data_IF_000455680357
#
_entry.id   IF_000455680357
#
_cell.length_a   1.000
_cell.length_b   1.000
_cell.length_c   1.000
_cell.angle_alpha   90.00
_cell.angle_beta   90.00
_cell.angle_gamma   90.00
#
_symmetry.space_group_name_H-M   'P 1'
#
loop_
_entity.id
_entity.type
_entity.pdbx_description
1 polymer ?
#
# COMPACT_ATOMS: atom_id res chain seq x y z
N UNK A 1 -24.66 -2.94 -33.38
CA UNK A 1 -24.78 -4.72 -33.37
C UNK A 1 -25.79 -5.24 -34.31
N UNK A 2 -25.42 -5.97 -34.96
CA UNK A 2 -26.18 -6.64 -36.02
C UNK A 2 -26.86 -7.99 -35.01
N UNK A 3 -28.27 -9.17 -35.46
CA UNK A 3 -28.68 -9.81 -35.08
C UNK A 3 -28.91 -10.99 -35.96
N UNK A 4 -28.86 -12.31 -36.05
CA UNK A 4 -29.29 -13.05 -37.34
C UNK A 4 -30.22 -13.14 -38.47
N UNK A 5 -31.58 -12.59 -37.36
CA UNK A 5 -32.72 -12.14 -37.87
C UNK A 5 -33.53 -11.21 -37.05
N UNK A 6 -34.61 -10.25 -37.65
CA UNK A 6 -34.62 -8.75 -37.57
C UNK A 6 -35.35 -9.51 -36.03
N UNK A 7 -35.29 -8.25 -34.76
CA UNK A 7 -35.72 -8.32 -33.67
C UNK A 7 -37.59 -7.94 -34.22
N UNK A 8 -38.61 -8.57 -33.42
CA UNK A 8 -39.47 -8.24 -33.27
C UNK A 8 -40.29 -7.85 -31.87
N UNK A 9 -39.38 -7.85 -30.83
CA UNK A 9 -40.01 -7.12 -29.52
C UNK A 9 -38.57 -7.19 -28.62
N UNK A 10 -38.02 -6.42 -28.09
CA UNK A 10 -37.42 -5.82 -27.20
C UNK A 10 -37.89 -5.47 -25.58
N UNK A 11 -37.82 -6.33 -24.12
CA UNK A 11 -37.37 -5.75 -22.89
C UNK A 11 -36.74 -6.07 -22.04
N UNK A 12 -36.74 -4.96 -21.09
CA UNK A 12 -35.32 -4.90 -20.37
C UNK A 12 -36.04 -5.26 -18.94
N UNK A 13 -35.50 -6.42 -17.90
CA UNK A 13 -35.71 -6.13 -16.34
C UNK A 13 -35.53 -5.26 -15.58
N UNK A 14 -36.24 -4.90 -14.84
CA UNK A 14 -36.62 -3.63 -14.33
C UNK A 14 -35.36 -3.40 -13.60
N UNK A 15 -34.81 -4.43 -13.10
CA UNK A 15 -32.98 -4.51 -12.26
C UNK A 15 -32.00 -4.58 -13.50
N UNK A 16 -32.50 -3.99 -14.81
CA UNK A 16 -31.18 -3.86 -15.78
C UNK A 16 -30.55 -5.44 -16.38
N UNK A 17 -30.79 -6.27 -15.31
CA UNK A 17 -29.57 -7.02 -15.38
C UNK A 17 -30.05 -8.09 -16.56
N UNK A 18 -30.93 -8.44 -17.22
CA UNK A 18 -31.51 -9.24 -18.39
C UNK A 18 -31.94 -8.28 -19.42
N UNK A 19 -31.75 -8.60 -20.52
CA UNK A 19 -32.35 -8.55 -21.77
C UNK A 19 -33.28 -9.12 -22.58
N UNK A 20 -34.48 -9.37 -23.03
CA UNK A 20 -34.77 -10.46 -23.84
C UNK A 20 -35.36 -9.47 -25.18
N UNK A 21 -35.20 -10.48 -26.26
CA UNK A 21 -35.45 -9.97 -27.64
C UNK A 21 -36.61 -11.29 -28.44
N UNK A 22 -36.86 -10.98 -28.81
CA UNK A 22 -38.03 -11.82 -30.06
C UNK A 22 -37.50 -11.38 -31.46
N UNK A 23 -37.45 -12.77 -32.24
CA UNK A 23 -36.99 -12.67 -33.53
C UNK A 23 -37.90 -13.01 -34.69
N UNK A 24 -38.43 -12.71 -35.88
CA UNK A 24 -39.48 -13.14 -36.43
C UNK A 24 -38.60 -14.48 -36.97
N UNK A 25 -38.00 -15.04 -37.14
CA UNK A 25 -37.78 -16.28 -37.81
C UNK A 25 -37.26 -17.54 -36.56
N UNK A 26 -37.27 -17.01 -35.24
CA UNK A 26 -37.27 -17.99 -34.18
C UNK A 26 -38.86 -17.95 -33.07
N UNK A 27 -39.19 -19.42 -32.87
CA UNK A 27 -39.79 -19.56 -32.20
C UNK A 27 -39.93 -19.57 -30.70
N UNK A 28 -39.21 -18.73 -30.11
CA UNK A 28 -38.66 -18.77 -28.55
C UNK A 28 -38.05 -17.14 -28.32
N UNK A 29 -37.86 -16.76 -26.67
CA UNK A 29 -37.44 -15.55 -26.79
C UNK A 29 -35.59 -15.88 -26.29
N UNK A 30 -35.07 -14.59 -26.73
CA UNK A 30 -33.63 -14.78 -26.94
C UNK A 30 -33.53 -13.92 -24.95
N UNK A 31 -32.85 -14.78 -24.35
CA UNK A 31 -32.72 -13.57 -22.95
C UNK A 31 -30.95 -13.72 -23.17
N UNK A 32 -30.65 -12.19 -22.80
CA UNK A 32 -29.27 -12.07 -22.54
C UNK A 32 -29.30 -11.52 -20.96
N UNK A 33 -27.88 -12.02 -20.00
CA UNK A 33 -27.60 -10.78 -19.36
C UNK A 33 -26.13 -9.88 -19.62
N UNK A 34 -26.88 -8.87 -18.66
CA UNK A 34 -25.85 -7.79 -18.85
C UNK A 34 -24.14 -8.32 -18.31
N UNK A 35 -23.18 -8.50 -19.02
CA UNK A 35 -22.07 -9.15 -18.34
C UNK A 35 -21.19 -7.84 -17.49
N UNK A 36 -21.83 -6.46 -17.95
CA UNK A 36 -21.35 -5.38 -16.65
C UNK A 36 -21.63 -5.88 -15.36
N UNK A 37 -22.67 -6.48 -15.04
CA UNK A 37 -22.65 -7.48 -13.43
C UNK A 37 -21.73 -7.86 -13.12
N UNK A 38 -21.22 -9.02 -13.91
CA UNK A 38 -20.48 -10.02 -13.54
C UNK A 38 -19.43 -9.71 -13.90
N UNK A 39 -18.20 -8.56 -14.45
CA UNK A 39 -17.23 -8.78 -14.78
C UNK A 39 -17.13 -6.58 -15.47
N UNK A 40 -16.38 -6.29 -15.01
CA UNK A 40 -15.48 -4.92 -14.97
C UNK A 40 -15.57 -4.84 -17.01
N UNK A 41 -15.94 -4.18 -17.80
CA UNK A 41 -16.38 -3.88 -19.05
C UNK A 41 -15.91 -2.69 -19.48
N UNK A 42 -14.48 -2.46 -19.70
CA UNK A 42 -14.14 -1.65 -20.16
C UNK A 42 -14.72 -1.17 -22.09
N UNK A 43 -15.34 0.18 -21.99
CA UNK A 43 -15.85 0.38 -23.15
C UNK A 43 -15.08 0.90 -24.09
N UNK A 44 -14.50 0.52 -25.05
CA UNK A 44 -13.81 1.09 -26.28
C UNK A 44 -14.94 1.80 -26.94
N UNK A 45 -14.51 2.83 -27.46
CA UNK A 45 -15.33 3.89 -28.38
C UNK A 45 -16.05 3.35 -29.29
N UNK A 46 -17.22 3.62 -29.64
CA UNK A 46 -18.18 3.30 -30.52
C UNK A 46 -17.46 2.42 -31.83
N UNK A 47 -17.75 0.96 -31.83
CA UNK A 47 -17.31 0.51 -32.98
C UNK A 47 -17.93 1.14 -34.48
N UNK A 48 -16.46 1.00 -35.63
CA UNK A 48 -16.44 1.72 -36.75
C UNK A 48 -17.75 0.78 -37.36
N UNK A 49 -17.94 -0.56 -37.12
CA UNK A 49 -18.49 -1.70 -37.75
C UNK A 49 -19.55 -2.50 -36.90
N UNK A 50 -20.79 -2.81 -37.13
CA UNK A 50 -21.88 -3.20 -36.61
C UNK A 50 -21.02 -4.93 -36.13
N UNK A 51 -20.97 -5.65 -34.81
CA UNK A 51 -20.74 -6.57 -34.63
C UNK A 51 -21.80 -7.80 -34.56
N UNK A 52 -21.73 -8.84 -34.78
CA UNK A 52 -22.95 -9.86 -35.21
C UNK A 52 -23.06 -10.27 -33.30
N UNK A 53 -23.95 -10.24 -32.68
CA UNK A 53 -24.47 -11.02 -31.66
C UNK A 53 -24.42 -12.41 -31.72
N UNK A 54 -24.26 -13.44 -30.72
CA UNK A 54 -24.70 -14.58 -30.93
C UNK A 54 -25.60 -14.92 -30.17
N UNK A 55 -26.66 -15.71 -30.77
CA UNK A 55 -27.80 -16.09 -30.10
C UNK A 55 -27.94 -16.91 -28.93
N UNK A 56 -28.63 -16.88 -28.01
CA UNK A 56 -27.97 -17.72 -26.59
C UNK A 56 -28.63 -19.17 -27.01
N UNK A 57 -27.98 -19.69 -26.49
CA UNK A 57 -27.86 -21.07 -26.46
C UNK A 57 -28.87 -21.42 -25.07
N UNK A 58 -29.92 -22.54 -25.30
CA UNK A 58 -30.46 -23.16 -24.50
C UNK A 58 -30.02 -24.29 -23.29
N UNK A 59 -28.71 -24.43 -23.82
CA UNK A 59 -27.80 -25.51 -22.94
C UNK A 59 -26.51 -24.28 -22.25
N UNK A 60 -26.70 -23.86 -21.22
CA UNK A 60 -25.29 -23.37 -20.61
C UNK A 60 -24.21 -23.60 -21.16
N UNK A 61 -23.65 -22.53 -21.48
CA UNK A 61 -22.20 -22.19 -22.38
C UNK A 61 -21.22 -23.32 -22.03
N UNK A 62 -21.18 -24.51 -22.16
CA UNK A 62 -19.56 -24.65 -22.82
C UNK A 62 -18.60 -23.41 -23.71
N UNK A 63 -18.36 -22.58 -22.42
CA UNK A 63 -17.30 -22.22 -23.21
C UNK A 63 -16.19 -22.65 -23.41
N UNK A 64 -15.85 -22.84 -24.28
CA UNK A 64 -14.85 -23.48 -25.27
C UNK A 64 -13.83 -22.44 -24.84
N UNK A 65 -13.33 -22.95 -23.53
CA UNK A 65 -11.94 -22.55 -23.45
C UNK A 65 -11.03 -22.88 -24.18
N UNK A 66 -10.46 -22.30 -25.16
CA UNK A 66 -9.09 -22.70 -26.02
C UNK A 66 -8.22 -22.88 -25.23
N UNK A 67 -8.06 -23.49 -23.98
CA UNK A 67 -6.99 -24.08 -23.25
C UNK A 67 -6.20 -25.24 -24.57
N UNK A 68 -5.25 -24.22 -24.90
CA UNK A 68 -3.94 -25.28 -26.04
C UNK A 68 -3.33 -25.93 -24.60
N UNK A 69 -3.66 -27.05 -24.60
CA UNK A 69 -2.52 -28.07 -23.99
C UNK A 69 -0.83 -27.45 -24.28
N UNK A 70 -0.68 -27.53 -22.94
CA UNK A 70 0.60 -27.31 -23.03
C UNK A 70 1.23 -28.66 -22.80
N UNK A 71 1.69 -29.63 -23.15
CA UNK A 71 2.10 -30.41 -23.39
C UNK A 71 3.73 -30.96 -22.75
N UNK A 72 4.10 -31.60 -21.96
CA UNK A 72 5.22 -31.70 -21.08
C UNK A 72 6.34 -32.21 -21.67
N UNK A 73 7.13 -31.30 -21.72
CA UNK A 73 8.67 -31.74 -22.02
C UNK A 73 10.02 -32.44 -23.02
N UNK A 74 10.93 -32.63 -22.99
CA UNK A 74 12.15 -31.15 -22.04
C UNK A 74 13.55 -30.56 -23.94
N UNK A 75 13.96 -30.14 -22.88
CA UNK A 75 15.38 -29.85 -22.68
C UNK A 75 15.99 -28.75 -24.51
N UNK A 76 16.17 -27.78 -23.71
CA UNK A 76 17.62 -27.16 -24.36
C UNK A 76 17.33 -26.25 -25.20
N UNK A 77 18.62 -24.92 -24.29
CA UNK A 77 19.22 -24.19 -25.44
C UNK A 77 18.41 -23.20 -27.00
N UNK A 78 18.98 -21.79 -26.16
CA UNK A 78 19.71 -20.76 -26.97
C UNK A 78 19.31 -20.04 -28.72
N UNK A 79 18.92 -18.59 -28.02
CA UNK A 79 19.01 -17.56 -29.25
C UNK A 79 17.86 -17.76 -30.32
N UNK A 80 17.76 -16.25 -30.42
CA UNK A 80 17.70 -15.49 -31.68
C UNK A 80 16.14 -14.64 -32.45
N UNK A 81 15.64 -14.07 -31.24
CA UNK A 81 15.00 -12.74 -32.29
C UNK A 81 14.42 -13.20 -33.68
N UNK A 82 12.95 -12.61 -33.63
CA UNK A 82 12.67 -11.47 -34.48
C UNK A 82 10.89 -11.32 -34.56
N UNK A 83 11.05 -9.73 -33.56
CA UNK A 83 10.29 -8.74 -33.95
C UNK A 83 8.92 -9.12 -33.99
N UNK A 84 8.08 -8.71 -32.40
CA UNK A 84 6.64 -8.05 -32.92
C UNK A 84 6.77 -6.80 -32.33
N UNK A 85 6.84 -5.89 -33.02
CA UNK A 85 6.21 -4.25 -32.47
C UNK A 85 5.07 -4.22 -31.28
N UNK A 86 5.90 -3.71 -30.34
CA UNK A 86 5.05 -3.01 -29.71
C UNK A 86 4.36 -2.13 -29.83
N UNK A 87 3.16 -1.50 -30.17
CA UNK A 87 2.21 -0.35 -30.48
C UNK A 87 1.84 0.43 -28.97
N UNK A 88 2.60 1.20 -28.59
CA UNK A 88 2.90 2.14 -27.28
C UNK A 88 1.42 2.14 -27.25
N UNK A 89 0.97 2.54 -25.99
CA UNK A 89 -0.47 2.85 -25.43
C UNK A 89 -0.07 3.42 -24.27
N UNK A 90 -0.05 4.81 -24.89
CA UNK A 90 0.02 6.04 -23.80
C UNK A 90 -1.57 6.58 -23.46
N UNK A 91 -2.22 5.73 -22.94
CA UNK A 91 -3.55 6.50 -22.42
C UNK A 91 -3.45 6.05 -20.74
N UNK A 92 -2.98 7.04 -20.15
CA UNK A 92 -3.36 7.94 -18.76
C UNK A 92 -4.08 6.53 -17.93
N UNK A 93 -3.75 5.24 -17.68
CA UNK A 93 -4.03 4.34 -16.24
C UNK A 93 -3.87 5.60 -15.09
N UNK A 94 -4.79 6.44 -14.61
CA UNK A 94 -5.34 6.14 -13.16
C UNK A 94 -5.27 4.85 -12.78
N UNK A 95 -4.68 3.86 -12.77
CA UNK A 95 -4.66 2.85 -11.81
C UNK A 95 -5.17 3.08 -10.43
N UNK A 96 -6.03 2.32 -9.47
CA UNK A 96 -6.34 3.35 -8.36
C UNK A 96 -5.11 2.64 -7.70
N UNK A 97 -4.21 1.43 -7.92
CA UNK A 97 -3.26 0.69 -7.25
C UNK A 97 -1.54 1.95 -7.56
N UNK A 98 -1.76 2.81 -8.36
CA UNK A 98 -0.36 3.50 -8.69
C UNK A 98 0.25 4.28 -7.21
N UNK A 99 2.11 4.15 -7.26
CA UNK A 99 2.29 4.36 -6.02
C UNK A 99 1.86 6.36 -6.15
N UNK A 100 1.58 6.71 -4.86
CA UNK A 100 1.01 8.21 -4.69
C UNK A 100 1.80 9.08 -4.93
N UNK A 101 1.07 9.59 -6.39
CA UNK A 101 2.14 10.82 -7.08
C UNK A 101 1.62 12.00 -6.10
N UNK A 102 2.33 13.04 -5.78
CA UNK A 102 2.11 14.57 -5.54
C UNK A 102 1.29 15.08 -6.49
N UNK A 103 0.28 15.35 -6.65
CA UNK A 103 -0.70 16.91 -7.28
C UNK A 103 -0.14 18.10 -7.64
N UNK A 104 1.29 18.36 -6.59
CA UNK A 104 1.91 19.34 -7.54
C UNK A 104 3.48 19.76 -6.49
N UNK A 105 3.93 20.75 -6.88
CA UNK A 105 5.09 20.63 -6.10
C UNK A 105 4.88 20.91 -4.68
N UNK A 106 5.67 20.45 -3.80
CA UNK A 106 5.93 20.75 -2.53
C UNK A 106 4.18 20.20 -1.83
N UNK A 107 3.29 19.19 -2.38
CA UNK A 107 1.95 19.13 -1.96
C UNK A 107 2.07 18.23 -1.33
N UNK A 108 1.55 17.49 0.35
CA UNK A 108 1.70 16.43 1.17
C UNK A 108 0.88 15.63 0.42
N UNK A 109 1.01 14.10 0.05
CA UNK A 109 0.74 13.13 -0.10
C UNK A 109 0.17 12.30 0.72
N UNK A 110 -0.79 11.07 0.99
CA UNK A 110 -0.98 10.49 2.01
C UNK A 110 -0.51 8.98 1.44
N UNK A 111 -0.82 7.79 1.96
CA UNK A 111 0.02 6.74 1.92
C UNK A 111 -0.59 5.72 1.29
N UNK A 112 -1.93 5.91 0.91
CA UNK A 112 -2.65 5.12 0.19
C UNK A 112 -3.01 3.75 1.45
N UNK A 113 -2.73 3.69 2.73
CA UNK A 113 -2.23 2.69 3.30
C UNK A 113 -3.88 2.55 3.94
N UNK A 114 -4.31 1.56 4.43
CA UNK A 114 -5.45 1.79 5.04
C UNK A 114 -5.39 2.44 6.76
N UNK A 115 -6.30 3.05 7.28
CA UNK A 115 -6.37 3.54 8.27
C UNK A 115 -6.18 2.83 9.52
N UNK A 116 -6.00 1.81 9.63
CA UNK A 116 -5.91 1.35 10.89
C UNK A 116 -4.48 0.05 10.70
N UNK A 117 -3.72 0.47 9.26
CA UNK A 117 -2.52 0.20 9.63
C UNK A 117 -1.44 1.20 10.04
N UNK A 118 -1.45 2.48 10.34
CA UNK A 118 -0.74 3.31 10.63
C UNK A 118 -1.40 3.63 12.26
N UNK A 119 -2.47 3.50 11.92
CA UNK A 119 -3.48 4.45 12.93
C UNK A 119 -3.08 3.63 14.55
N UNK A 120 -3.09 2.32 14.40
CA UNK A 120 -2.89 1.45 15.50
C UNK A 120 -1.13 1.34 15.54
N UNK A 121 -0.39 2.02 15.38
CA UNK A 121 1.00 2.00 16.01
C UNK A 121 1.03 3.41 16.89
N UNK A 122 0.07 3.77 16.83
CA UNK A 122 0.29 4.93 17.95
C UNK A 122 -0.43 4.43 19.25
N UNK A 123 -0.92 3.53 19.24
CA UNK A 123 -2.19 3.05 20.38
C UNK A 123 -1.76 1.62 20.35
N UNK A 124 -0.43 1.22 20.04
CA UNK A 124 0.04 -0.27 19.77
C UNK A 124 -0.07 -0.87 21.29
N UNK A 125 0.17 -0.11 22.27
CA UNK A 125 0.07 -0.44 23.91
C UNK A 125 -0.74 -0.82 24.41
N UNK A 126 -2.03 0.01 24.09
CA UNK A 126 -3.88 0.03 24.65
C UNK A 126 -4.45 -0.92 23.74
N UNK A 127 -4.32 -1.23 22.24
CA UNK A 127 -4.53 -2.47 21.41
C UNK A 127 -4.08 -3.63 22.11
N UNK A 128 -2.63 -3.67 22.23
CA UNK A 128 -2.13 -5.40 22.90
C UNK A 128 -3.15 -5.37 24.36
N UNK A 129 -3.40 -4.09 25.08
CA UNK A 129 -3.89 -4.43 26.32
C UNK A 129 -5.30 -4.87 26.63
N UNK A 130 -5.84 -4.20 25.51
CA UNK A 130 -7.34 -4.38 25.38
C UNK A 130 -7.21 -6.41 24.42
N UNK A 131 -6.45 -6.48 23.72
CA UNK A 131 -6.40 -7.47 23.12
C UNK A 131 -6.04 -9.12 23.67
N UNK A 132 -5.48 -8.55 25.29
CA UNK A 132 -5.03 -9.74 26.26
C UNK A 132 -6.36 -10.22 26.53
N UNK A 133 -6.41 -11.96 26.49
CA UNK A 133 -7.68 -12.95 27.16
C UNK A 133 -7.79 -12.45 28.35
N UNK A 134 -9.33 -12.34 28.54
CA UNK A 134 -9.15 -11.61 30.06
C UNK A 134 -9.43 -12.81 30.73
N UNK A 135 -9.46 -14.44 30.28
CA UNK A 135 -9.43 -15.62 31.16
C UNK A 135 -8.22 -16.04 30.16
N UNK A 136 -6.90 -15.92 31.35
CA UNK A 136 -5.46 -16.65 30.54
C UNK A 136 -5.84 -17.59 29.83
N UNK A 137 -5.56 -18.26 28.43
CA UNK A 137 -6.06 -19.67 27.62
C UNK A 137 -5.18 -20.76 28.86
N UNK A 138 -6.14 -21.66 29.54
CA UNK A 138 -5.85 -23.00 30.08
C UNK A 138 -4.23 -23.47 29.43
N UNK A 139 -3.04 -23.13 30.32
CA UNK A 139 -2.02 -23.67 29.68
C UNK A 139 -2.00 -25.16 29.51
N UNK A 140 -1.83 -25.69 28.66
CA UNK A 140 -2.54 -28.01 29.11
C UNK A 140 -0.81 -28.33 29.33
N UNK A 141 -0.46 -29.00 30.53
CA UNK A 141 0.01 -29.71 31.26
C UNK A 141 1.28 -30.07 30.48
N UNK A 142 1.07 -30.34 29.36
CA UNK A 142 1.92 -30.62 28.14
C UNK A 142 1.84 -29.95 26.68
N UNK A 143 2.30 -28.67 26.79
CA UNK A 143 2.67 -27.80 26.03
C UNK A 143 3.57 -28.56 25.11
N UNK A 144 4.01 -28.51 23.73
CA UNK A 144 5.09 -28.94 22.83
C UNK A 144 5.59 -27.60 23.11
N UNK A 145 7.28 -28.03 23.85
CA UNK A 145 8.34 -26.88 23.96
C UNK A 145 8.40 -26.18 22.63
N UNK A 146 8.14 -26.60 21.52
CA UNK A 146 8.71 -26.41 19.85
C UNK A 146 7.24 -25.85 19.25
N UNK A 147 6.24 -25.22 19.48
CA UNK A 147 5.55 -24.20 18.80
C UNK A 147 6.07 -25.08 17.11
N UNK A 148 5.62 -25.63 16.13
CA UNK A 148 5.81 -25.50 14.62
C UNK A 148 5.66 -24.38 14.19
N UNK A 149 7.19 -23.68 13.83
CA UNK A 149 7.05 -22.27 12.57
C UNK A 149 6.09 -22.61 12.17
N UNK A 150 4.83 -21.47 12.04
CA UNK A 150 4.14 -21.09 11.12
C UNK A 150 4.69 -20.28 10.16
N UNK A 151 4.90 -21.11 9.39
CA UNK A 151 5.79 -20.44 8.00
C UNK A 151 5.54 -19.22 7.42
N UNK A 152 6.13 -18.21 8.01
CA UNK A 152 6.91 -16.76 7.93
C UNK A 152 8.08 -17.04 6.79
N UNK A 153 8.12 -16.81 5.70
CA UNK A 153 9.20 -16.85 4.90
C UNK A 153 10.09 -16.03 5.22
N UNK A 154 11.25 -16.33 5.41
CA UNK A 154 12.79 -15.20 5.48
C UNK A 154 12.54 -14.20 4.71
N UNK A 155 12.14 -12.74 5.29
CA UNK A 155 12.56 -11.98 4.02
C UNK A 155 13.95 -11.94 3.98
N UNK A 156 14.68 -12.72 2.64
CA UNK A 156 15.32 -12.88 2.15
C UNK A 156 15.65 -11.11 1.78
N UNK A 157 16.65 -11.13 3.07
CA UNK A 157 17.74 -9.36 2.39
C UNK A 157 18.42 -9.37 1.44
N UNK A 158 18.22 -9.69 0.32
CA UNK A 158 19.66 -9.18 -0.88
C UNK A 158 20.52 -7.71 -0.47
N UNK A 159 21.22 -8.51 -0.66
CA UNK A 159 21.88 -6.58 -0.36
C UNK A 159 22.11 -6.14 -1.17
N UNK A 160 21.19 -4.95 -0.62
CA UNK A 160 21.06 -3.52 -2.18
C UNK A 160 22.06 -2.62 -2.13
N UNK A 161 22.70 -2.53 -3.07
CA UNK A 161 23.15 -1.53 -4.04
C UNK A 161 22.41 -0.56 -5.04
N UNK A 162 22.30 0.44 -4.39
CA UNK A 162 21.81 1.76 -5.21
C UNK A 162 21.08 2.72 -5.06
N UNK A 163 20.81 4.03 -5.33
CA UNK A 163 20.55 5.55 -5.03
C UNK A 163 19.30 6.00 -4.21
N UNK A 164 18.71 4.97 -4.07
CA UNK A 164 17.12 5.25 -4.35
C UNK A 164 16.61 4.00 -2.71
N UNK A 165 17.45 4.05 -1.47
CA UNK A 165 17.63 3.81 -0.08
C UNK A 165 16.44 3.89 0.62
N UNK A 166 16.06 5.25 0.53
CA UNK A 166 14.78 5.78 1.12
C UNK A 166 13.33 5.34 0.74
N UNK A 167 13.17 4.80 -0.46
CA UNK A 167 12.00 4.63 -1.18
C UNK A 167 12.02 2.87 -0.61
N UNK A 168 13.40 2.54 -0.66
CA UNK A 168 13.18 0.73 0.06
C UNK A 168 12.61 0.95 1.38
N UNK A 169 13.54 1.75 2.30
CA UNK A 169 13.11 1.89 3.64
C UNK A 169 11.47 2.10 3.76
N UNK A 170 10.46 2.89 2.84
CA UNK A 170 9.52 3.11 2.76
C UNK A 170 8.24 2.24 2.42
N UNK A 171 9.30 1.04 1.58
CA UNK A 171 8.38 0.19 1.11
C UNK A 171 8.33 -1.01 2.02
N UNK A 172 9.45 -1.51 2.68
CA UNK A 172 9.77 -2.02 3.50
C UNK A 172 8.64 -2.20 4.65
N UNK A 173 9.11 -0.77 5.12
CA UNK A 173 7.82 -0.41 6.79
C UNK A 173 6.49 -0.70 6.50
N UNK A 174 6.06 -0.42 5.21
CA UNK A 174 4.54 0.13 4.91
C UNK A 174 4.27 -1.42 4.39
N UNK A 175 4.92 -2.66 3.89
CA UNK A 175 4.96 -3.93 3.98
C UNK A 175 4.53 -4.93 5.14
N UNK A 176 5.24 -4.01 6.07
CA UNK A 176 5.05 -5.01 8.07
C UNK A 176 3.88 -4.32 8.51
N UNK A 177 3.31 -5.80 8.80
CA UNK A 177 2.35 -5.15 10.14
C UNK A 177 2.59 -4.94 11.18
N UNK A 178 1.83 -3.48 11.70
CA UNK A 178 2.10 -2.96 13.09
C UNK A 178 3.08 -3.72 14.18
N UNK A 179 2.95 -4.56 14.64
CA UNK A 179 3.68 -5.53 15.67
C UNK A 179 5.13 -5.96 15.11
N UNK A 180 5.44 -5.85 13.53
CA UNK A 180 6.83 -6.16 13.33
C UNK A 180 7.45 -4.65 12.94
N UNK A 181 6.54 -3.81 12.68
CA UNK A 181 7.00 -2.36 12.42
C UNK A 181 7.75 -2.34 14.14
N UNK A 182 6.60 -2.02 14.58
CA UNK A 182 7.02 -2.36 16.43
C UNK A 182 8.29 -3.16 16.73
N UNK A 183 8.32 -4.26 16.63
CA UNK A 183 9.93 -5.03 16.97
C UNK A 183 10.90 -4.41 16.22
N UNK A 184 10.59 -4.15 14.93
CA UNK A 184 11.96 -3.55 13.90
C UNK A 184 12.67 -2.36 14.83
N UNK A 185 11.57 -1.15 15.19
CA UNK A 185 11.78 -0.08 15.64
C UNK A 185 12.82 -0.37 17.26
N UNK A 186 12.01 -1.39 17.54
CA UNK A 186 13.00 -1.69 19.16
C UNK A 186 14.23 -2.36 19.21
N UNK A 187 14.04 -3.22 18.33
CA UNK A 187 15.69 -3.60 17.70
C UNK A 187 16.69 -3.07 17.40
N UNK A 188 16.30 -1.94 17.20
CA UNK A 188 17.60 -0.97 15.83
C UNK A 188 19.04 -0.93 16.75
N UNK A 189 18.22 -0.64 18.44
CA UNK A 189 19.45 -0.07 19.10
C UNK A 189 19.05 -0.97 20.54
N UNK A 190 19.97 -1.78 20.99
CA UNK A 190 19.86 -2.58 22.60
C UNK A 190 20.14 -1.60 23.90
N UNK A 191 20.86 -0.62 23.36
CA UNK A 191 20.68 0.84 24.54
C UNK A 191 21.89 1.28 24.76
N UNK A 192 22.08 2.52 25.74
CA UNK A 192 23.40 3.13 25.57
C UNK A 192 24.79 2.43 25.14
N UNK A 193 24.59 1.44 25.23
CA UNK A 193 26.20 0.15 24.98
C UNK A 193 26.43 0.26 24.08
N UNK A 194 25.02 0.14 22.78
CA UNK A 194 25.07 -0.64 21.82
C UNK A 194 25.59 0.61 20.40
N UNK A 195 27.27 0.65 20.12
CA UNK A 195 27.49 1.46 19.81
C UNK A 195 27.46 1.22 18.38
N UNK A 196 26.73 0.11 17.51
CA UNK A 196 26.28 -0.34 15.64
C UNK A 196 25.19 0.24 16.09
N UNK A 197 24.28 -0.11 16.95
CA UNK A 197 22.82 0.03 17.31
C UNK A 197 22.43 1.60 16.98
N UNK A 198 23.73 2.88 17.93
CA UNK A 198 23.79 4.21 18.08
C UNK A 198 23.57 4.61 16.22
N UNK A 199 24.17 3.85 15.53
CA UNK A 199 25.04 4.11 14.36
C UNK A 199 23.65 3.74 13.21
N UNK A 200 22.93 3.11 13.62
CA UNK A 200 21.35 2.45 13.12
C UNK A 200 20.22 3.72 13.12
N UNK A 201 20.63 4.05 14.62
CA UNK A 201 19.79 5.00 14.72
C UNK A 201 19.64 6.50 14.23
N UNK A 202 20.91 6.46 13.98
CA UNK A 202 21.46 7.92 13.26
C UNK A 202 20.51 7.79 11.53
N UNK A 203 21.09 6.65 11.14
CA UNK A 203 21.10 6.24 9.73
C UNK A 203 19.07 6.56 9.53
N UNK A 204 18.93 6.04 10.39
CA UNK A 204 17.10 5.94 10.84
C UNK A 204 16.40 7.35 11.06
N UNK A 205 16.74 8.48 11.93
CA UNK A 205 16.56 9.65 11.67
C UNK A 205 17.02 10.72 10.27
N UNK A 206 18.23 9.92 9.80
CA UNK A 206 18.50 10.97 8.38
C UNK A 206 17.15 10.42 7.05
N UNK A 207 16.97 9.10 7.51
CA UNK A 207 15.83 8.71 6.56
C UNK A 207 14.90 9.24 6.90
N UNK A 208 14.42 9.80 8.28
CA UNK A 208 13.16 10.36 8.69
C UNK A 208 13.20 12.05 8.31
N UNK A 209 15.00 12.47 8.22
CA UNK A 209 14.71 13.87 7.78
C UNK A 209 14.69 13.69 6.31
N UNK A 210 15.10 12.92 5.56
CA UNK A 210 14.25 13.01 3.93
C UNK A 210 13.14 12.87 3.41
N UNK A 211 12.55 11.58 4.20
CA UNK A 211 10.84 11.45 3.86
C UNK A 211 10.11 13.15 4.50
N UNK A 212 11.00 13.56 6.12
CA UNK A 212 9.71 14.46 6.11
C UNK A 212 10.11 15.56 4.87
N UNK A 213 11.19 15.83 4.11
CA UNK A 213 11.30 16.57 2.88
C UNK A 213 10.83 16.61 1.74
N UNK A 214 10.65 15.39 1.46
CA UNK A 214 9.59 14.96 0.16
C UNK A 214 8.32 15.01 0.61
N UNK A 215 7.91 14.49 1.75
CA UNK A 215 6.73 15.22 2.46
C UNK A 215 5.18 14.32 1.42
N UNK A 216 6.21 13.03 1.37
CA UNK A 216 5.33 11.85 0.62
C UNK A 216 4.82 10.99 2.33
N UNK A 217 4.01 10.10 1.82
CA UNK A 217 3.48 9.27 2.68
C UNK A 217 3.11 10.07 4.26
N UNK A 218 2.77 11.31 4.33
CA UNK A 218 2.80 12.17 5.65
C UNK A 218 2.18 11.53 7.09
N UNK A 219 1.14 10.81 6.82
CA UNK A 219 0.22 9.94 8.36
C UNK A 219 0.79 8.38 8.53
N UNK A 220 1.52 8.37 7.41
CA UNK A 220 2.24 6.85 7.77
C UNK A 220 3.50 7.68 8.58
N UNK A 221 4.60 8.31 7.77
CA UNK A 221 5.66 9.22 8.40
C UNK A 221 5.57 9.30 9.69
N UNK A 222 4.86 10.19 10.17
CA UNK A 222 4.45 10.72 11.44
C UNK A 222 4.00 9.54 12.65
N UNK A 223 3.10 8.21 11.84
CA UNK A 223 3.31 7.11 12.96
C UNK A 223 4.47 6.52 12.83
N UNK A 224 6.02 6.46 12.10
CA UNK A 224 6.78 6.27 11.78
C UNK A 224 7.55 6.82 13.35
N UNK A 225 7.83 8.37 12.94
CA UNK A 225 8.65 9.30 13.75
C UNK A 225 7.72 9.21 15.39
N UNK A 226 6.29 8.87 15.50
CA UNK A 226 5.75 8.74 16.69
C UNK A 226 6.77 7.61 17.39
N UNK A 227 6.99 6.42 17.21
CA UNK A 227 6.80 5.58 17.31
C UNK A 227 8.13 5.33 18.18
N UNK A 228 9.02 5.73 16.71
CA UNK A 228 10.36 6.04 16.87
C UNK A 228 11.01 6.57 18.13
N UNK A 229 10.31 7.78 18.20
CA UNK A 229 10.51 8.75 19.50
C UNK A 229 10.15 8.00 20.97
N UNK A 230 9.16 7.48 20.74
CA UNK A 230 8.70 6.55 22.06
C UNK A 230 9.09 5.81 22.45
N UNK A 231 9.99 4.86 21.43
CA UNK A 231 10.65 3.69 21.91
C UNK A 231 12.32 3.95 22.19
N UNK A 232 12.98 5.39 21.43
CA UNK A 232 14.00 6.16 21.76
C UNK A 232 14.30 7.04 22.79
N UNK A 233 12.95 7.42 23.52
CA UNK A 233 13.04 8.53 24.68
C UNK A 233 14.10 8.98 25.22
N UNK A 234 14.71 7.71 25.90
CA UNK A 234 15.85 7.81 26.78
C UNK A 234 17.13 8.28 26.12
N UNK A 235 17.35 7.01 25.37
CA UNK A 235 18.67 7.12 24.67
C UNK A 235 18.84 8.49 24.25
N UNK A 236 17.46 9.24 23.12
CA UNK A 236 17.64 10.77 22.79
C UNK A 236 17.96 11.46 23.96
N UNK A 237 17.52 11.50 24.85
CA UNK A 237 17.52 12.77 25.58
C UNK A 237 18.70 12.42 26.82
N UNK A 238 19.51 11.88 26.49
CA UNK A 238 20.88 11.27 26.82
C UNK A 238 22.09 11.76 25.96
N UNK A 239 21.16 12.04 24.66
CA UNK A 239 22.36 12.61 23.27
C UNK A 239 22.09 13.83 23.63
N UNK A 240 21.10 14.54 23.80
CA UNK A 240 20.94 16.10 24.42
C UNK A 240 21.64 16.62 25.26
N UNK A 241 21.85 15.85 26.37
CA UNK A 241 21.98 16.62 27.61
C UNK A 241 23.82 16.29 28.06
N UNK A 242 24.59 15.38 27.15
CA UNK A 242 26.19 15.41 26.85
C UNK A 242 26.37 14.50 27.91
N UNK A 243 26.02 13.28 27.50
CA UNK A 243 26.25 12.57 29.14
C UNK A 243 27.53 11.73 29.26
N UNK A 244 28.53 12.78 29.99
CA UNK A 244 29.88 12.11 30.17
C UNK A 244 30.03 10.53 30.74
N UNK A 245 29.55 9.66 30.03
CA UNK A 245 30.28 8.48 30.25
C UNK A 245 31.26 7.37 29.77
N UNK A 246 32.35 7.00 30.39
CA UNK A 246 33.55 6.04 29.62
C UNK A 246 33.72 5.22 28.53
N UNK A 247 32.66 5.53 27.24
CA UNK A 247 32.65 5.45 25.94
C UNK A 247 33.45 6.07 24.88
N UNK A 248 34.43 5.89 24.45
CA UNK A 248 35.28 6.89 23.39
C UNK A 248 34.96 7.83 22.51
N UNK A 249 36.06 8.40 22.41
CA UNK A 249 35.18 9.62 21.17
C UNK A 249 34.52 9.09 19.78
N UNK A 250 34.17 7.74 19.71
CA UNK A 250 32.98 7.45 18.74
C UNK A 250 32.04 7.81 19.28
N UNK A 251 31.63 7.97 20.49
CA UNK A 251 30.09 7.62 20.80
C UNK A 251 29.62 9.21 20.89
N UNK A 252 30.95 10.00 21.53
CA UNK A 252 30.47 11.44 21.20
C UNK A 252 30.00 12.32 19.60
N UNK A 253 30.98 11.51 18.97
CA UNK A 253 30.50 11.66 17.42
C UNK A 253 29.62 11.59 16.79
N UNK A 254 28.53 9.97 17.52
CA UNK A 254 27.80 9.50 17.27
C UNK A 254 26.80 10.21 17.64
N UNK A 255 26.80 10.21 19.20
CA UNK A 255 25.67 11.45 19.90
C UNK A 255 25.59 12.71 18.96
N UNK A 256 26.32 13.55 18.44
CA UNK A 256 26.34 14.93 18.24
C UNK A 256 25.92 14.89 16.81
N UNK A 257 26.48 13.96 15.92
CA UNK A 257 25.34 13.38 14.88
C UNK A 257 24.52 13.44 14.79
N UNK A 258 23.80 12.72 15.58
CA UNK A 258 22.59 12.29 16.37
C UNK A 258 21.66 13.60 16.16
N UNK A 259 22.03 14.80 17.22
CA UNK A 259 21.53 15.73 17.73
C UNK A 259 21.49 16.96 16.03
N UNK A 260 22.49 16.83 15.54
CA UNK A 260 22.74 18.01 14.12
C UNK A 260 21.57 16.74 13.52
N UNK A 261 21.38 15.80 13.00
CA UNK A 261 20.24 15.30 12.39
C UNK A 261 18.48 15.58 12.99
N UNK A 262 18.75 15.30 14.27
CA UNK A 262 17.62 15.33 15.15
C UNK A 262 16.56 17.14 14.53
N UNK A 263 17.85 17.92 15.02
CA UNK A 263 17.71 19.05 14.52
C UNK A 263 16.59 19.24 12.87
N UNK A 264 17.45 18.59 12.54
CA UNK A 264 17.68 18.95 10.53
C UNK A 264 15.54 18.40 10.31
N UNK A 265 16.01 17.07 11.08
CA UNK A 265 14.27 16.38 10.97
C UNK A 265 13.34 17.29 11.45
N UNK A 266 13.14 18.08 12.82
CA UNK A 266 12.88 19.29 13.77
C UNK A 266 12.31 20.02 12.69
N UNK A 267 12.97 21.09 12.12
CA UNK A 267 12.83 22.04 10.86
C UNK A 267 12.56 21.71 9.91
N UNK A 268 12.55 20.50 9.22
CA UNK A 268 11.60 19.85 7.86
C UNK A 268 10.18 20.14 8.51
N UNK A 269 10.43 18.99 9.55
CA UNK A 269 8.66 18.17 9.98
C UNK A 269 8.02 19.57 10.65
N UNK A 270 8.13 20.89 10.92
CA UNK A 270 7.50 22.35 11.59
C UNK A 270 6.95 22.74 10.55
N UNK A 271 8.15 22.62 9.26
CA UNK A 271 8.09 23.42 8.50
C UNK A 271 6.95 23.03 7.00
N UNK A 272 6.63 21.48 7.31
CA UNK A 272 5.53 20.99 6.59
C UNK A 272 4.11 20.77 7.29
N UNK A 273 4.55 20.60 9.09
CA UNK A 273 3.43 20.91 9.70
C UNK A 273 2.56 21.96 9.81
N UNK A 274 3.63 23.05 9.59
CA UNK A 274 3.08 24.57 9.97
C UNK A 274 2.13 25.26 8.38
N UNK A 275 2.54 24.57 7.21
CA UNK A 275 1.91 24.95 6.15
C UNK A 275 0.77 23.72 5.75
N UNK A 276 0.76 22.39 6.07
CA UNK A 276 -1.02 21.90 6.76
C UNK A 276 -1.88 22.99 7.22
N UNK A 277 -1.22 23.20 8.62
CA UNK A 277 -1.89 23.42 9.78
C UNK A 277 -2.97 24.90 8.84
N UNK A 278 -1.98 25.93 8.32
CA UNK A 278 -2.27 26.82 7.62
C UNK A 278 -3.25 26.69 6.40
N UNK A 279 -3.34 25.74 6.05
CA UNK A 279 -4.31 25.42 5.01
C UNK A 279 -6.00 24.88 5.50
N UNK A 280 -5.75 23.75 6.59
CA UNK A 280 -6.60 23.15 7.19
C UNK A 280 -7.62 24.77 8.23
N UNK A 281 -6.65 25.50 8.81
CA UNK A 281 -7.61 26.46 9.44
C UNK A 281 -7.98 27.38 8.56
N UNK A 282 -7.41 27.86 7.47
CA UNK A 282 -8.52 28.05 6.85
C UNK A 282 -9.59 27.81 5.83
N UNK A 283 -9.15 26.51 5.73
CA UNK A 283 -10.65 25.80 5.02
C UNK A 283 -11.63 25.28 6.26
N UNK A 284 -11.30 25.12 7.67
CA UNK A 284 -12.02 25.24 8.98
C UNK A 284 -12.83 26.10 8.57
N UNK A 285 -12.35 27.64 9.20
CA UNK A 285 -12.74 29.12 9.36
C UNK A 285 -14.00 29.23 7.93
N UNK A 286 -14.22 29.09 6.78
CA UNK A 286 -14.60 28.67 5.67
C UNK A 286 -15.88 27.59 6.21
N UNK A 287 -15.57 27.07 6.34
CA UNK A 287 -16.67 26.16 6.69
C UNK A 287 -17.82 26.07 7.93
N UNK A 288 -16.97 26.78 9.07
CA UNK A 288 -17.56 27.39 9.98
C UNK A 288 -18.27 28.96 9.32
N UNK A 289 -17.76 29.45 9.16
CA UNK A 289 -18.65 30.23 8.27
C UNK A 289 -19.70 30.45 7.37
N UNK A 290 -19.88 29.54 6.31
CA UNK A 290 -21.01 28.67 5.50
C UNK A 290 -21.80 28.23 6.81
N UNK A 291 -21.38 27.41 7.81
CA UNK A 291 -22.52 26.60 8.49
C UNK A 291 -23.26 27.82 9.36
N UNK A 292 -22.46 28.77 9.74
CA UNK A 292 -23.21 29.96 10.64
C UNK A 292 -24.09 30.65 9.57
N UNK A 293 -24.39 30.62 8.51
CA UNK A 293 -25.47 31.15 7.29
C UNK A 293 -26.61 30.55 7.24
N UNK A 294 -26.38 29.03 7.17
CA UNK A 294 -27.87 28.16 7.69
C UNK A 294 -28.19 28.28 8.60
#
# INVERSE_FOLDING_TARGET
MTFKSPPTSLTVSTTGEFLATSHADSKGISLWADKSFYQTVHLTGPPAVSTLMDDPSPGGGEEEDEEQEINESPAKTHSDVVGKAKLDDDADEEEDGGPVVPKGVGMVTLSGLPDGHWKNLFHLELVKLRNKPKEAPKKPESAPFFLQRRGDGGTGLDMIVDEKVEEIVTEYLQSMGPSAIDVAMTTLCSGEHDCEGIDFLVLFVEYLGTAAETRENFEAFNAYLNRFLFVHADLLRAAEQGGGGAGGERRMAQMKRMKEAMEKLRESQAGAANRLKEKLTKASALVKHFQSLI
#
